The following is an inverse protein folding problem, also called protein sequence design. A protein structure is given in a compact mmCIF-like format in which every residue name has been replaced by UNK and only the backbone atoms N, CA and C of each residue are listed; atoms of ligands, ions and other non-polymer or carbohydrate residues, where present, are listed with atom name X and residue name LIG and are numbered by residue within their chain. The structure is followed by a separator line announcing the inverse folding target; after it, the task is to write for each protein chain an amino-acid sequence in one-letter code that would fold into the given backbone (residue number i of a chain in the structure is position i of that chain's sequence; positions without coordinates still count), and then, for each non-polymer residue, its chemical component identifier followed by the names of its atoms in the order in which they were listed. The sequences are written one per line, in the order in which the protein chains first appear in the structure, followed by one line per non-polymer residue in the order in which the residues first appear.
data_IF_819559040045
#
_entry.id   IF_819559040045
#
_cell.length_a   1.000
_cell.length_b   1.000
_cell.length_c   1.000
_cell.angle_alpha   90.00
_cell.angle_beta   90.00
_cell.angle_gamma   90.00
#
_symmetry.space_group_name_H-M   'P 1'
#
loop_
_entity.id
_entity.type
_entity.pdbx_description
1 polymer ?
#
# COMPACT_ATOMS: atom_id res chain seq x y z
N UNK A 1 -5.00 29.61 -47.10
CA UNK A 1 -4.12 29.69 -48.59
C UNK A 1 -2.89 30.05 -47.68
N UNK A 2 -1.65 29.49 -47.90
CA UNK A 2 -1.36 29.07 -49.62
C UNK A 2 -1.57 26.82 -49.33
N UNK A 3 -1.90 26.97 -50.38
CA UNK A 3 -1.22 25.91 -51.60
C UNK A 3 -0.21 24.36 -50.88
N UNK A 4 -1.51 23.39 -50.89
CA UNK A 4 -1.73 22.48 -51.83
C UNK A 4 -0.33 21.84 -52.46
N UNK A 5 0.00 20.59 -51.72
CA UNK A 5 1.09 19.50 -52.23
C UNK A 5 0.17 17.83 -52.20
N UNK A 6 -0.18 17.66 -53.19
CA UNK A 6 -0.62 16.03 -53.34
C UNK A 6 -0.17 15.53 -54.09
N UNK A 7 0.32 14.55 -53.59
CA UNK A 7 0.98 13.45 -54.13
C UNK A 7 -0.05 12.11 -53.80
N UNK A 8 -0.63 11.38 -54.87
CA UNK A 8 -1.02 10.20 -54.98
C UNK A 8 -0.68 8.90 -54.83
N UNK A 9 -0.90 7.98 -54.58
CA UNK A 9 -0.66 6.44 -54.81
C UNK A 9 0.79 5.85 -55.03
N UNK A 10 0.75 4.39 -54.15
CA UNK A 10 1.13 3.72 -54.96
C UNK A 10 0.77 2.45 -54.25
N UNK A 11 -0.19 1.72 -54.31
CA UNK A 11 -0.50 0.08 -53.77
C UNK A 11 0.38 -0.80 -53.72
N UNK A 12 0.76 -1.70 -52.76
CA UNK A 12 1.59 -2.52 -52.85
C UNK A 12 0.69 -4.06 -52.03
N UNK A 13 -0.03 -4.67 -52.74
CA UNK A 13 0.09 -6.12 -52.30
C UNK A 13 0.83 -6.71 -52.10
N UNK A 14 0.89 -7.57 -51.24
CA UNK A 14 1.94 -8.95 -51.09
C UNK A 14 0.62 -9.80 -50.22
N UNK A 15 0.34 -10.85 -51.36
CA UNK A 15 -0.68 -12.20 -51.27
C UNK A 15 0.43 -13.60 -51.22
N UNK A 16 0.27 -14.51 -50.12
CA UNK A 16 1.03 -15.91 -50.42
C UNK A 16 1.38 -15.88 -49.35
N UNK A 17 1.30 -17.20 -48.26
CA UNK A 17 1.02 -18.25 -48.10
C UNK A 17 0.58 -19.09 -47.43
N UNK A 18 -0.56 -20.19 -46.95
CA UNK A 18 -0.92 -20.99 -45.91
C UNK A 18 0.35 -21.55 -46.17
N UNK A 19 1.07 -22.51 -45.07
CA UNK A 19 0.67 -24.08 -44.67
C UNK A 19 0.91 -24.46 -43.36
N UNK A 20 -0.28 -24.89 -42.94
CA UNK A 20 -0.53 -26.41 -41.89
C UNK A 20 -0.14 -26.51 -40.48
N UNK A 21 -1.99 -26.40 -39.73
CA UNK A 21 -1.33 -26.45 -38.27
C UNK A 21 -1.42 -28.64 -38.31
N UNK A 22 -0.80 -28.76 -37.44
CA UNK A 22 -1.54 -30.07 -37.16
C UNK A 22 -2.56 -30.06 -35.79
N UNK A 23 -3.41 -31.32 -36.43
CA UNK A 23 -4.69 -31.56 -35.64
C UNK A 23 -3.97 -32.02 -34.07
N UNK A 24 -4.72 -31.62 -33.00
CA UNK A 24 -4.37 -32.56 -31.70
C UNK A 24 -5.76 -32.97 -31.22
N UNK A 25 -5.84 -34.16 -31.48
CA UNK A 25 -7.26 -35.51 -31.09
C UNK A 25 -7.24 -35.30 -29.63
N UNK A 26 -8.11 -35.20 -28.94
CA UNK A 26 -8.94 -35.34 -27.84
C UNK A 26 -7.98 -36.13 -26.54
N UNK A 27 -8.65 -35.61 -25.55
CA UNK A 27 -8.84 -36.17 -24.48
C UNK A 27 -9.89 -35.27 -23.43
N UNK A 28 -10.90 -35.61 -23.55
CA UNK A 28 -11.97 -34.92 -22.42
C UNK A 28 -11.95 -35.71 -21.17
N UNK A 29 -11.44 -35.25 -20.20
CA UNK A 29 -11.16 -36.20 -18.89
C UNK A 29 -12.90 -35.82 -18.67
N UNK A 30 -13.69 -36.58 -18.51
CA UNK A 30 -15.11 -36.86 -17.02
C UNK A 30 -14.81 -37.40 -15.65
N UNK A 31 -14.65 -36.56 -15.04
CA UNK A 31 -14.88 -37.12 -13.62
C UNK A 31 -15.87 -37.49 -13.37
N UNK A 32 -15.97 -38.92 -13.02
CA UNK A 32 -16.96 -39.82 -12.94
C UNK A 32 -16.80 -40.30 -11.00
N UNK A 33 -17.65 -39.18 -10.06
CA UNK A 33 -17.89 -40.12 -8.71
C UNK A 33 -18.25 -41.62 -9.16
N UNK A 34 -18.16 -42.44 -7.85
CA UNK A 34 -18.96 -43.72 -7.67
C UNK A 34 -18.18 -44.91 -7.39
N UNK A 35 -18.41 -45.54 -6.26
CA UNK A 35 -18.12 -46.75 -6.10
C UNK A 35 -17.36 -47.86 -5.57
N UNK A 36 -16.93 -47.87 -4.43
CA UNK A 36 -17.12 -49.48 -3.70
C UNK A 36 -16.98 -50.52 -4.01
N UNK A 37 -16.08 -50.84 -2.94
CA UNK A 37 -15.50 -51.92 -2.88
C UNK A 37 -16.30 -52.90 -1.21
N UNK A 38 -16.86 -53.07 -1.60
CA UNK A 38 -17.60 -54.37 -0.38
C UNK A 38 -16.85 -55.86 -0.41
N UNK A 39 -16.15 -56.26 1.02
CA UNK A 39 -16.12 -57.80 1.07
C UNK A 39 -16.44 -58.30 2.70
N UNK A 40 -17.64 -58.66 2.66
CA UNK A 40 -18.03 -59.33 3.39
C UNK A 40 -17.37 -60.97 4.15
N UNK A 41 -17.47 -60.39 5.66
CA UNK A 41 -17.73 -61.57 6.53
C UNK A 41 -17.82 -61.37 7.74
N UNK A 42 -19.21 -61.71 8.43
CA UNK A 42 -19.85 -62.38 8.04
C UNK A 42 -19.56 -63.55 9.50
N UNK A 43 -20.16 -64.08 10.52
CA UNK A 43 -22.08 -63.92 10.91
C UNK A 43 -22.29 -64.20 12.57
N UNK A 44 -23.09 -64.21 13.49
CA UNK A 44 -23.97 -63.85 14.36
C UNK A 44 -23.22 -63.63 15.91
N UNK A 45 -23.76 -63.62 16.90
CA UNK A 45 -25.15 -63.26 17.25
C UNK A 45 -24.84 -63.28 18.95
N UNK A 46 -26.05 -62.10 19.80
CA UNK A 46 -26.19 -62.50 21.12
C UNK A 46 -25.39 -62.30 22.23
N UNK A 47 -26.29 -60.97 22.77
CA UNK A 47 -26.27 -59.71 24.32
C UNK A 47 -25.14 -60.99 25.44
N UNK A 48 -24.38 -59.74 26.10
CA UNK A 48 -24.57 -60.19 27.64
C UNK A 48 -23.54 -58.94 28.36
N UNK A 49 -24.14 -57.92 28.85
CA UNK A 49 -23.02 -57.16 30.01
C UNK A 49 -23.56 -57.82 30.93
N UNK A 50 -23.10 -58.30 32.38
CA UNK A 50 -22.04 -57.04 33.07
C UNK A 50 -20.96 -57.69 33.86
N UNK A 51 -19.94 -56.38 34.22
CA UNK A 51 -19.88 -56.70 35.33
C UNK A 51 -17.75 -57.36 35.60
N UNK A 52 -16.92 -57.25 36.18
CA UNK A 52 -16.42 -55.49 36.87
C UNK A 52 -14.79 -55.93 37.83
N UNK A 53 -13.80 -55.64 37.70
CA UNK A 53 -12.81 -55.46 38.17
C UNK A 53 -11.67 -57.03 38.34
N UNK A 54 -10.36 -56.03 37.84
CA UNK A 54 -9.42 -56.37 38.35
C UNK A 54 -8.20 -56.30 37.49
N UNK A 55 -7.39 -54.85 37.27
CA UNK A 55 -6.45 -53.95 38.05
C UNK A 55 -4.77 -54.43 37.00
N UNK A 56 -4.16 -53.48 37.35
CA UNK A 56 -2.80 -53.18 37.02
C UNK A 56 -2.78 -51.44 37.09
N UNK A 57 -1.87 -50.69 37.43
CA UNK A 57 -1.83 -49.50 37.89
C UNK A 57 -0.62 -48.63 36.99
N UNK A 58 -1.03 -47.51 36.90
CA UNK A 58 0.06 -46.27 37.04
C UNK A 58 0.18 -45.22 35.73
N UNK A 59 -0.73 -44.33 35.55
CA UNK A 59 -0.16 -42.58 35.34
C UNK A 59 -1.35 -41.96 35.80
N UNK A 60 -1.06 -41.33 37.49
CA UNK A 60 -1.44 -40.08 37.60
C UNK A 60 -1.03 -38.86 36.54
N UNK A 61 -1.70 -39.13 35.43
CA UNK A 61 -2.18 -37.69 34.77
C UNK A 61 -2.15 -36.51 35.37
N UNK A 62 -1.76 -35.34 36.06
CA UNK A 62 -2.15 -34.16 35.91
C UNK A 62 -2.51 -33.33 34.98
N UNK A 63 -3.84 -33.24 35.16
CA UNK A 63 -4.27 -32.25 34.38
C UNK A 63 -3.68 -30.68 34.26
N UNK A 64 -2.41 -30.37 34.12
CA UNK A 64 -1.55 -29.55 34.20
C UNK A 64 -1.25 -29.09 32.57
N UNK A 65 -1.44 -28.33 32.34
CA UNK A 65 -1.17 -27.15 30.97
C UNK A 65 -0.34 -27.40 30.20
N UNK A 66 -1.41 -28.15 29.29
CA UNK A 66 -1.16 -27.48 27.57
C UNK A 66 -1.85 -26.71 27.50
N UNK A 67 -1.77 -25.57 28.48
CA UNK A 67 -2.03 -24.29 27.24
C UNK A 67 -1.13 -23.65 27.16
N UNK A 68 -0.73 -23.75 25.57
CA UNK A 68 0.56 -23.06 25.16
C UNK A 68 0.73 -21.48 25.49
N UNK A 69 1.33 -21.29 26.07
CA UNK A 69 1.60 -19.53 26.55
C UNK A 69 1.11 -18.67 25.73
N UNK A 70 -0.07 -18.09 26.28
CA UNK A 70 -0.57 -17.62 25.26
C UNK A 70 0.14 -16.30 24.54
N UNK A 71 0.98 -16.54 23.49
CA UNK A 71 1.23 -15.12 22.72
C UNK A 71 0.72 -13.51 23.28
N UNK A 72 1.40 -12.87 24.23
CA UNK A 72 0.96 -11.70 24.22
C UNK A 72 0.56 -11.15 22.87
N UNK A 73 -0.86 -10.21 23.12
CA UNK A 73 -1.60 -10.11 22.27
C UNK A 73 -0.70 -9.05 21.25
N UNK A 74 0.12 -8.20 22.05
CA UNK A 74 1.35 -7.34 21.61
C UNK A 74 2.10 -8.14 20.66
N UNK A 75 2.58 -9.39 20.71
CA UNK A 75 2.90 -10.31 19.29
C UNK A 75 2.29 -10.37 18.05
N UNK A 76 1.26 -10.20 18.06
CA UNK A 76 0.48 -10.12 16.99
C UNK A 76 0.19 -9.24 15.96
N UNK A 77 0.87 -9.72 14.28
CA UNK A 77 1.25 -8.35 13.26
C UNK A 77 -0.12 -7.70 12.78
N UNK A 78 -0.77 -8.63 12.73
CA UNK A 78 -2.53 -8.07 12.31
C UNK A 78 -3.39 -7.99 12.92
N UNK A 79 -3.94 -8.39 14.35
CA UNK A 79 -4.94 -8.47 15.36
C UNK A 79 -5.32 -6.90 15.51
N UNK A 80 -6.62 -7.07 15.25
CA UNK A 80 -7.98 -5.67 15.04
C UNK A 80 -8.13 -5.90 16.43
N UNK A 81 -7.43 -5.53 17.52
CA UNK A 81 -8.26 -5.46 19.08
C UNK A 81 -8.19 -3.83 19.22
N UNK A 82 -9.52 -3.20 18.36
CA UNK A 82 -10.37 -1.75 18.93
C UNK A 82 -9.44 -1.61 20.62
N UNK A 83 -9.59 -2.40 21.17
CA UNK A 83 -9.28 -2.28 22.62
C UNK A 83 -7.75 -1.50 23.37
N UNK A 84 -7.37 -1.07 22.37
CA UNK A 84 -5.72 -0.66 22.93
C UNK A 84 -6.09 1.35 22.22
N UNK A 85 -6.42 1.75 23.62
CA UNK A 85 -6.51 3.26 23.72
C UNK A 85 -5.08 4.31 23.34
N UNK A 86 -4.19 3.50 23.78
CA UNK A 86 -2.56 3.98 23.81
C UNK A 86 -1.93 3.21 24.70
N UNK A 87 -0.38 3.41 24.19
CA UNK A 87 0.24 2.44 24.85
C UNK A 87 1.01 1.43 24.22
N UNK A 88 0.16 1.12 22.76
CA UNK A 88 0.19 -0.15 21.90
C UNK A 88 1.30 0.42 20.81
N UNK A 89 1.40 -0.52 19.52
CA UNK A 89 2.79 -0.79 19.03
C UNK A 89 2.34 -0.07 17.62
N UNK A 90 3.26 0.38 16.74
CA UNK A 90 3.13 0.58 15.54
C UNK A 90 4.05 -0.60 14.96
N UNK A 91 3.73 -1.71 13.61
CA UNK A 91 3.84 -2.36 12.82
C UNK A 91 3.85 -1.38 11.53
N UNK A 92 5.55 -1.79 10.72
CA UNK A 92 5.65 -1.58 9.55
C UNK A 92 4.83 -1.99 8.72
N UNK A 93 4.39 -1.80 7.37
CA UNK A 93 3.69 -2.97 6.45
C UNK A 93 4.32 -2.49 4.78
N UNK A 94 4.50 -3.47 4.25
CA UNK A 94 5.19 -3.60 2.77
C UNK A 94 3.81 -4.22 2.18
N UNK A 95 3.25 -2.96 1.20
CA UNK A 95 2.12 -3.23 0.48
C UNK A 95 2.83 -3.80 -1.25
N UNK A 96 3.87 -3.73 -1.45
CA UNK A 96 3.99 -4.42 -2.66
C UNK A 96 5.24 -3.39 -3.59
N UNK A 97 5.07 -3.54 -4.79
CA UNK A 97 6.21 -2.49 -5.62
C UNK A 97 5.43 -2.68 -7.05
N UNK A 98 5.93 -1.27 -7.92
CA UNK A 98 5.60 -0.95 -9.57
C UNK A 98 6.64 -0.61 -9.93
N UNK A 99 6.63 -0.89 -11.40
CA UNK A 99 7.76 -0.36 -11.98
C UNK A 99 7.32 0.76 -12.87
N UNK A 100 8.50 1.86 -12.35
CA UNK A 100 8.07 3.69 -13.22
C UNK A 100 8.42 3.48 -14.86
N UNK A 101 8.10 4.68 -15.41
CA UNK A 101 7.81 4.62 -16.71
C UNK A 101 9.62 3.97 -17.47
N UNK A 102 10.31 4.87 -16.51
CA UNK A 102 11.90 5.00 -17.36
C UNK A 102 12.76 3.63 -16.40
N UNK A 103 11.53 2.61 -15.87
CA UNK A 103 12.08 1.03 -15.50
C UNK A 103 12.72 0.82 -14.05
N UNK A 104 12.94 1.76 -13.90
CA UNK A 104 13.06 1.87 -11.90
C UNK A 104 12.18 1.00 -11.82
N UNK A 105 12.15 0.57 -10.28
CA UNK A 105 11.21 0.35 -9.28
C UNK A 105 10.58 1.08 -8.28
N UNK A 106 10.05 1.16 -7.76
CA UNK A 106 9.31 1.79 -6.03
C UNK A 106 8.82 0.79 -5.17
N UNK A 107 9.22 0.70 -4.50
CA UNK A 107 8.93 -0.66 -3.51
C UNK A 107 8.53 0.30 -2.22
N UNK A 108 6.89 -0.33 -1.90
CA UNK A 108 6.29 1.58 -0.86
C UNK A 108 5.41 0.79 0.15
N UNK A 109 5.64 1.56 1.46
CA UNK A 109 5.17 0.55 2.79
C UNK A 109 3.91 1.42 3.28
N UNK A 110 3.37 0.62 4.01
CA UNK A 110 2.25 1.62 4.91
C UNK A 110 2.51 1.25 6.44
N UNK A 111 1.60 1.38 7.27
CA UNK A 111 1.78 1.13 9.03
C UNK A 111 0.52 0.92 9.05
N UNK A 112 0.33 -0.32 10.28
CA UNK A 112 -0.64 -0.18 11.41
C UNK A 112 -0.04 0.37 13.13
N UNK A 113 -1.07 1.11 13.21
CA UNK A 113 -1.06 1.94 14.44
C UNK A 113 -2.22 1.47 15.25
N UNK A 114 -1.89 0.38 16.33
CA UNK A 114 -2.77 -0.29 16.55
C UNK A 114 -3.55 0.52 18.22
N UNK A 115 -2.71 1.85 18.22
CA UNK A 115 -3.73 2.69 19.05
C UNK A 115 -4.93 3.19 18.50
N UNK A 116 -5.68 3.60 19.25
CA UNK A 116 -7.28 3.93 18.64
C UNK A 116 -7.44 5.43 19.02
N UNK A 117 -6.59 5.97 20.12
CA UNK A 117 -6.68 7.36 20.56
C UNK A 117 -5.12 8.01 20.24
N UNK A 118 -4.01 7.07 20.51
CA UNK A 118 -2.80 7.83 20.24
C UNK A 118 -1.94 7.89 18.80
N UNK A 119 -1.07 9.19 18.54
CA UNK A 119 -0.69 9.44 17.71
C UNK A 119 0.66 8.85 18.05
N UNK A 120 1.35 8.20 17.61
CA UNK A 120 2.75 7.73 17.92
C UNK A 120 4.23 8.60 17.21
N UNK A 121 4.65 9.28 17.95
CA UNK A 121 6.20 9.87 17.13
C UNK A 121 7.49 9.25 17.25
N UNK A 122 7.78 8.86 16.45
CA UNK A 122 9.22 7.89 15.83
C UNK A 122 9.72 8.78 15.04
N UNK A 123 10.73 9.71 15.57
CA UNK A 123 11.69 10.17 14.42
C UNK A 123 12.65 9.09 14.04
N UNK A 124 13.20 9.92 12.32
CA UNK A 124 14.27 9.00 11.77
C UNK A 124 15.14 8.99 12.11
N UNK A 125 15.45 7.58 12.52
CA UNK A 125 16.83 7.05 13.82
C UNK A 125 16.91 5.84 13.70
N UNK A 126 18.15 5.07 14.71
CA UNK A 126 17.94 4.11 15.31
C UNK A 126 16.24 3.43 15.11
N UNK A 127 15.40 4.42 15.86
CA UNK A 127 14.43 3.42 15.93
C UNK A 127 13.22 3.76 14.98
N UNK A 128 13.77 4.57 13.91
CA UNK A 128 13.05 4.33 12.57
C UNK A 128 13.75 4.40 11.41
N UNK A 129 14.04 3.22 10.68
CA UNK A 129 14.87 3.30 9.85
C UNK A 129 14.73 2.72 8.76
N UNK A 130 15.48 3.04 7.35
CA UNK A 130 14.71 2.26 6.50
C UNK A 130 16.56 1.70 5.93
N UNK A 131 16.92 0.61 5.57
CA UNK A 131 18.21 0.27 5.30
C UNK A 131 17.64 -0.60 3.90
N UNK A 132 18.72 0.06 2.76
CA UNK A 132 18.76 -0.74 1.66
C UNK A 132 20.22 -1.68 1.33
N UNK A 133 20.30 -1.98 0.20
CA UNK A 133 21.61 -2.28 -0.58
C UNK A 133 22.69 -1.80 -0.41
N UNK A 134 22.26 -0.52 -0.39
CA UNK A 134 23.37 0.64 -0.07
C UNK A 134 23.68 1.19 1.66
N UNK A 135 23.16 0.51 2.23
CA UNK A 135 23.34 1.07 3.86
C UNK A 135 22.26 2.15 4.16
N UNK A 136 21.94 2.11 5.47
CA UNK A 136 20.83 2.86 6.35
C UNK A 136 20.77 4.37 5.98
N UNK A 137 19.76 4.40 5.22
CA UNK A 137 19.35 6.58 5.31
C UNK A 137 17.91 6.69 5.54
N UNK A 138 17.36 8.15 5.80
CA UNK A 138 16.11 8.26 5.27
C UNK A 138 15.35 8.46 4.28
N UNK A 139 15.17 7.85 3.86
CA UNK A 139 14.17 7.61 2.75
C UNK A 139 12.62 8.14 2.91
N UNK A 140 12.49 8.92 3.44
CA UNK A 140 10.76 9.67 3.48
C UNK A 140 10.15 9.17 3.87
N UNK A 141 10.61 8.05 5.14
CA UNK A 141 9.44 7.40 5.57
C UNK A 141 8.88 8.00 6.98
N UNK A 142 7.60 7.99 7.15
CA UNK A 142 6.45 8.84 8.49
C UNK A 142 7.64 9.00 9.53
N UNK A 143 7.37 9.95 10.70
CA UNK A 143 7.89 10.24 11.67
C UNK A 143 6.50 10.30 12.53
N UNK A 144 5.57 10.54 11.90
CA UNK A 144 4.05 11.00 12.78
C UNK A 144 2.63 10.20 12.18
N UNK A 145 2.79 8.68 13.28
CA UNK A 145 1.85 7.45 13.00
C UNK A 145 0.56 7.85 13.92
N UNK A 146 -0.49 8.03 13.10
CA UNK A 146 -1.71 8.03 13.11
C UNK A 146 -2.17 6.98 13.48
N UNK A 147 -3.37 6.89 14.75
CA UNK A 147 -4.23 5.57 14.83
C UNK A 147 -4.64 5.18 13.28
N UNK A 148 -4.79 3.39 13.72
CA UNK A 148 -5.02 2.87 12.49
C UNK A 148 -4.65 2.47 10.92
N UNK A 149 -5.06 1.87 9.97
CA UNK A 149 -4.05 1.52 8.66
C UNK A 149 -3.80 2.84 8.31
N UNK A 150 -2.53 3.10 7.86
CA UNK A 150 -1.99 3.97 6.54
C UNK A 150 -1.54 2.98 5.30
N UNK A 151 -2.06 2.89 4.24
CA UNK A 151 -1.71 2.69 3.25
C UNK A 151 -0.38 3.60 2.38
N UNK A 152 0.55 2.58 2.11
CA UNK A 152 1.59 3.25 1.09
C UNK A 152 2.10 4.90 1.13
N UNK A 153 2.38 5.00 2.74
CA UNK A 153 2.65 6.37 3.34
C UNK A 153 4.35 6.90 2.77
N UNK A 154 5.23 6.56 2.22
CA UNK A 154 5.94 6.27 1.58
C UNK A 154 6.87 5.27 0.15
N UNK A 155 7.40 5.74 -0.48
CA UNK A 155 8.40 4.95 -1.66
C UNK A 155 9.67 4.76 -1.72
N UNK A 156 10.29 3.74 -1.72
CA UNK A 156 11.77 3.87 -2.25
C UNK A 156 11.70 3.11 -3.24
N UNK A 157 12.77 4.16 -4.21
CA UNK A 157 13.26 4.42 -5.08
C UNK A 157 14.42 3.01 -5.71
N UNK A 158 13.93 1.90 -6.27
CA UNK A 158 15.02 0.47 -7.22
C UNK A 158 15.35 0.93 -7.89
N UNK A 159 16.59 0.71 -7.91
CA UNK A 159 17.62 0.73 -9.69
C UNK A 159 16.92 -0.27 -10.60
N UNK A 160 17.01 -0.54 -11.68
CA UNK A 160 16.81 -1.25 -12.47
C UNK A 160 17.14 -2.66 -12.28
N UNK A 161 18.44 -3.13 -12.50
CA UNK A 161 19.64 -4.14 -11.56
C UNK A 161 19.24 -4.69 -10.08
N UNK A 162 18.07 -4.00 -9.23
CA UNK A 162 18.42 -4.04 -8.07
C UNK A 162 18.65 -5.91 -7.62
N UNK A 163 17.93 -6.57 -8.54
CA UNK A 163 17.49 -8.16 -8.44
C UNK A 163 16.42 -8.55 -7.20
N UNK A 164 17.41 -9.38 -6.59
CA UNK A 164 16.78 -10.04 -5.35
C UNK A 164 16.94 -8.91 -4.02
N UNK A 165 17.43 -7.72 -3.96
CA UNK A 165 17.57 -6.88 -3.07
C UNK A 165 16.68 -6.51 -2.23
N UNK A 166 16.85 -6.18 -0.94
CA UNK A 166 15.96 -5.81 0.07
C UNK A 166 15.44 -4.59 0.30
N UNK A 167 14.68 -3.90 0.64
CA UNK A 167 14.37 -2.93 1.63
C UNK A 167 13.74 -3.07 3.09
N UNK A 168 14.53 -2.92 4.22
CA UNK A 168 13.72 -3.21 5.12
C UNK A 168 13.03 -1.96 6.18
N UNK A 169 12.14 -1.32 5.90
CA UNK A 169 11.56 -0.50 7.11
C UNK A 169 12.10 -1.51 8.35
N UNK A 170 11.91 -0.41 9.47
CA UNK A 170 12.36 -0.87 10.84
C UNK A 170 11.49 -0.13 12.01
N UNK A 171 10.30 -0.48 12.88
CA UNK A 171 10.48 0.35 13.57
C UNK A 171 10.34 -0.25 15.32
N UNK A 172 11.24 0.06 15.95
CA UNK A 172 10.94 0.61 17.52
C UNK A 172 10.25 0.97 18.66
N UNK A 173 9.29 0.56 19.15
CA UNK A 173 8.29 1.43 19.68
C UNK A 173 8.16 0.55 21.18
N UNK A 174 8.30 1.40 22.41
CA UNK A 174 7.35 0.79 23.46
C UNK A 174 8.32 -0.60 23.72
N UNK A 175 9.69 -0.33 23.59
CA UNK A 175 10.64 -1.86 23.95
C UNK A 175 10.20 -3.17 22.91
N UNK A 176 9.40 -2.84 21.88
CA UNK A 176 9.62 -3.51 20.84
C UNK A 176 9.99 -3.56 19.81
N UNK A 177 10.90 -3.96 18.72
CA UNK A 177 10.82 -3.91 17.05
C UNK A 177 10.67 -4.52 16.37
N UNK A 178 9.87 -3.90 15.23
CA UNK A 178 9.08 -4.41 14.04
C UNK A 178 10.03 -4.22 13.20
N UNK A 179 10.24 -4.97 11.96
CA UNK A 179 10.85 -4.65 10.64
C UNK A 179 10.03 -5.86 9.87
N UNK A 180 10.00 -5.31 8.45
CA UNK A 180 9.68 -5.75 7.07
C UNK A 180 10.70 -5.20 6.28
N UNK A 181 11.09 -6.52 5.33
CA UNK A 181 11.48 -6.38 4.01
C UNK A 181 10.64 -6.02 2.84
N UNK A 182 11.08 -5.51 1.87
CA UNK A 182 10.18 -5.13 0.63
C UNK A 182 11.20 -5.60 -0.31
N UNK A 183 10.99 -6.31 -1.45
CA UNK A 183 11.49 -6.88 -2.60
C UNK A 183 10.50 -7.13 -3.50
N UNK A 184 11.52 -7.17 -4.81
CA UNK A 184 10.86 -7.63 -6.21
C UNK A 184 9.99 -8.41 -6.58
N UNK A 185 9.82 -9.59 -5.86
CA UNK A 185 9.40 -10.44 -6.38
C UNK A 185 7.67 -10.51 -6.84
N UNK A 186 7.69 -11.01 -8.04
CA UNK A 186 6.27 -10.79 -8.81
C UNK A 186 5.34 -10.91 -8.11
N UNK A 187 4.91 -11.34 -7.38
CA UNK A 187 3.79 -11.97 -6.42
C UNK A 187 3.17 -10.74 -5.33
N UNK A 188 4.04 -9.56 -5.36
CA UNK A 188 4.35 -8.33 -4.36
C UNK A 188 4.09 -7.55 -5.52
N UNK A 189 4.28 -7.39 -7.07
CA UNK A 189 3.79 -6.10 -8.37
C UNK A 189 2.25 -6.32 -8.22
N UNK A 190 2.20 -5.18 -7.63
CA UNK A 190 0.53 -4.01 -8.14
C UNK A 190 0.90 -3.32 -8.78
N UNK A 191 -0.65 -3.29 -9.83
CA UNK A 191 -0.65 -1.94 -10.79
C UNK A 191 -0.89 -0.42 -10.33
N UNK A 192 -0.34 -0.39 -9.50
CA UNK A 192 -0.16 1.17 -8.63
C UNK A 192 -0.32 2.51 -9.62
N UNK A 193 0.14 2.10 -10.71
CA UNK A 193 0.48 3.47 -11.39
C UNK A 193 -0.17 2.94 -12.82
N UNK A 194 -0.62 1.71 -13.22
CA UNK A 194 -0.99 1.41 -14.53
C UNK A 194 -2.56 0.99 -14.42
N UNK A 195 -2.98 1.27 -13.28
CA UNK A 195 -4.33 1.56 -12.90
C UNK A 195 -5.15 -0.06 -12.17
N UNK A 196 -5.64 0.15 -11.99
CA UNK A 196 -6.65 -0.97 -11.48
C UNK A 196 -7.21 -1.70 -12.98
N UNK A 197 -8.08 -2.62 -12.56
CA UNK A 197 -8.82 -3.54 -13.20
C UNK A 197 -9.83 -2.75 -13.84
N UNK A 198 -9.99 -1.88 -13.79
CA UNK A 198 -10.88 -0.46 -14.49
C UNK A 198 -10.07 -0.07 -15.22
N UNK A 199 -8.74 -0.31 -15.69
CA UNK A 199 -8.12 1.20 -16.32
C UNK A 199 -8.18 2.54 -15.54
N UNK A 200 -8.32 2.66 -13.62
CA UNK A 200 -8.75 3.97 -13.57
C UNK A 200 -7.07 4.34 -12.99
N UNK A 201 -6.80 5.01 -13.44
CA UNK A 201 -4.87 5.45 -13.03
C UNK A 201 -5.03 6.52 -11.49
N UNK A 202 -4.30 6.01 -10.66
CA UNK A 202 -3.66 7.39 -9.28
C UNK A 202 -3.71 8.91 -10.42
N UNK A 203 -4.58 9.88 -9.37
CA UNK A 203 -4.27 11.07 -9.69
C UNK A 203 -2.90 11.48 -10.14
N UNK A 204 -2.72 12.57 -10.88
CA UNK A 204 -1.70 13.22 -11.17
C UNK A 204 -1.80 14.68 -10.06
N UNK A 205 -0.51 14.67 -9.71
CA UNK A 205 -0.09 16.15 -9.01
C UNK A 205 1.19 16.46 -9.35
N UNK A 206 1.65 17.93 -8.87
CA UNK A 206 2.37 18.95 -9.23
C UNK A 206 2.64 20.27 -7.93
N UNK A 207 3.63 21.00 -7.67
CA UNK A 207 3.81 21.48 -6.77
C UNK A 207 4.30 23.10 -7.18
N UNK A 208 4.37 22.87 -8.61
CA UNK A 208 4.90 23.89 -9.69
C UNK A 208 3.82 23.77 -10.70
N UNK A 209 3.43 24.93 -11.41
CA UNK A 209 2.79 24.76 -12.52
C UNK A 209 3.20 24.53 -13.75
N UNK A 210 3.22 23.09 -14.22
CA UNK A 210 4.37 22.57 -16.00
C UNK A 210 5.73 21.78 -15.12
N UNK A 211 5.77 22.25 -13.80
CA UNK A 211 6.77 21.09 -13.06
C UNK A 211 6.78 20.00 -13.36
N UNK A 212 7.79 19.21 -12.43
CA UNK A 212 7.79 17.53 -12.35
C UNK A 212 6.11 16.81 -12.08
N UNK A 213 5.84 16.26 -12.60
CA UNK A 213 4.32 15.16 -12.20
C UNK A 213 4.71 14.42 -11.22
N UNK A 214 3.69 13.96 -10.47
CA UNK A 214 4.07 12.45 -9.56
C UNK A 214 2.45 11.86 -9.46
N UNK A 215 2.93 10.45 -9.42
CA UNK A 215 1.59 9.53 -9.58
C UNK A 215 1.34 8.71 -8.80
N UNK A 216 1.07 8.03 -7.79
CA UNK A 216 0.66 6.46 -7.00
C UNK A 216 1.58 6.74 -5.74
N UNK A 217 1.83 5.88 -5.28
CA UNK A 217 2.46 5.92 -4.01
C UNK A 217 3.72 6.53 -3.58
N UNK A 218 4.42 6.17 -4.64
CA UNK A 218 5.84 7.04 -4.92
C UNK A 218 5.90 8.65 -5.19
N UNK A 219 5.17 8.76 -5.32
CA UNK A 219 4.64 10.36 -5.65
C UNK A 219 5.10 11.33 -6.17
N UNK A 220 5.38 12.71 -5.95
CA UNK A 220 6.66 13.81 -6.42
C UNK A 220 6.91 14.47 -4.65
N UNK A 221 8.59 15.06 -5.22
CA UNK A 221 9.07 15.94 -3.89
C UNK A 221 8.45 17.34 -4.62
N UNK A 222 8.01 18.27 -3.70
CA UNK A 222 8.24 20.06 -4.34
C UNK A 222 9.72 20.25 -3.90
N UNK A 223 10.07 21.57 -4.22
CA UNK A 223 11.27 22.16 -4.00
C UNK A 223 11.19 22.53 -2.14
N UNK A 224 12.63 22.44 -1.72
CA UNK A 224 12.23 22.28 -0.18
C UNK A 224 12.21 24.38 0.15
N UNK A 225 11.94 24.60 1.10
CA UNK A 225 10.64 25.91 1.18
C UNK A 225 11.64 26.48 2.71
N UNK A 226 11.47 27.61 2.64
CA UNK A 226 12.48 28.74 4.05
C UNK A 226 10.86 29.13 4.85
N UNK A 227 10.79 29.30 6.31
CA UNK A 227 10.02 30.47 6.55
C UNK A 227 10.40 30.39 8.52
N UNK A 228 9.46 31.60 9.20
CA UNK A 228 9.80 31.38 10.69
C UNK A 228 8.60 30.33 11.40
N UNK A 229 9.25 30.73 12.40
CA UNK A 229 7.76 30.35 13.12
C UNK A 229 7.08 31.40 13.47
N UNK A 230 5.42 30.71 13.53
CA UNK A 230 4.46 31.62 13.35
C UNK A 230 3.71 32.64 12.09
N UNK A 231 4.67 32.08 11.21
CA UNK A 231 4.42 32.87 9.98
C UNK A 231 4.09 31.96 8.73
N UNK A 232 2.66 32.55 8.64
CA UNK A 232 1.86 32.03 7.68
C UNK A 232 2.65 31.66 6.66
N UNK A 233 3.00 30.43 5.68
CA UNK A 233 3.37 30.65 4.04
C UNK A 233 2.62 29.86 3.42
N UNK A 234 1.68 30.41 2.14
CA UNK A 234 1.04 29.55 1.22
C UNK A 234 1.85 28.10 0.61
N UNK A 235 0.99 27.78 0.73
CA UNK A 235 1.51 25.76 -0.52
C UNK A 235 0.50 25.68 -1.08
N UNK A 236 1.03 25.60 -2.72
CA UNK A 236 -0.24 25.16 -3.73
C UNK A 236 0.14 23.74 -3.93
N UNK A 237 -0.93 22.66 -4.45
CA UNK A 237 -0.66 21.77 -5.72
C UNK A 237 -1.84 21.32 -6.03
N UNK A 238 -1.37 21.46 -7.69
CA UNK A 238 -2.34 21.37 -8.83
C UNK A 238 -2.50 19.63 -8.63
N UNK A 239 -3.76 19.18 -9.01
CA UNK A 239 -3.99 18.05 -9.43
C UNK A 239 -4.98 17.71 -10.53
N UNK A 240 -4.85 16.72 -10.85
CA UNK A 240 -5.96 16.15 -11.82
C UNK A 240 -6.20 14.55 -11.98
N UNK A 241 -7.04 13.85 -13.01
CA UNK A 241 -7.49 13.05 -12.89
C UNK A 241 -7.90 12.21 -14.13
N UNK A 242 -7.53 11.52 -14.52
CA UNK A 242 -8.53 10.76 -15.95
C UNK A 242 -10.07 10.78 -15.82
N UNK A 243 -10.65 10.80 -14.46
CA UNK A 243 -11.75 10.83 -14.02
C UNK A 243 -12.45 9.27 -14.52
N UNK A 244 -12.00 8.19 -14.76
CA UNK A 244 -12.16 6.55 -14.77
C UNK A 244 -13.02 6.15 -13.31
N UNK A 245 -14.46 5.94 -13.75
CA UNK A 245 -14.81 5.32 -12.52
C UNK A 245 -14.31 3.66 -11.82
N UNK A 246 -14.19 3.93 -10.66
CA UNK A 246 -13.57 2.78 -9.67
C UNK A 246 -15.01 1.21 -10.22
N UNK A 247 -16.04 1.91 -10.41
CA UNK A 247 -17.47 1.14 -10.26
C UNK A 247 -18.07 0.67 -11.76
N UNK A 248 -17.32 -0.59 -12.04
CA UNK A 248 -17.76 -0.77 -13.77
C UNK A 248 -19.18 -0.84 -13.63
N UNK A 249 -19.96 -1.26 -12.91
CA UNK A 249 -21.71 -1.56 -12.78
C UNK A 249 -22.14 -0.06 -12.43
N UNK A 250 -21.54 1.20 -12.74
CA UNK A 250 -22.44 2.27 -12.86
C UNK A 250 -22.05 3.32 -14.04
N UNK A 251 -21.57 2.87 -15.27
CA UNK A 251 -21.51 3.19 -16.95
C UNK A 251 -22.25 4.42 -16.45
N UNK A 252 -21.64 5.61 -16.62
CA UNK A 252 -21.70 6.92 -16.77
C UNK A 252 -22.34 7.49 -15.30
N UNK A 253 -21.57 7.36 -14.70
CA UNK A 253 -21.04 7.81 -13.21
C UNK A 253 -20.28 9.21 -13.61
N UNK A 254 -20.60 10.36 -13.20
CA UNK A 254 -19.89 11.59 -13.21
C UNK A 254 -18.12 11.68 -12.45
N UNK A 255 -17.32 11.92 -13.27
CA UNK A 255 -16.24 11.60 -12.84
C UNK A 255 -15.71 12.43 -11.44
N UNK A 256 -15.34 12.07 -10.18
CA UNK A 256 -15.36 12.77 -8.91
C UNK A 256 -14.08 13.61 -9.25
N UNK A 257 -14.61 14.51 -8.53
CA UNK A 257 -13.75 15.49 -7.90
C UNK A 257 -11.67 14.82 -7.73
N UNK A 258 -11.02 14.94 -7.53
CA UNK A 258 -9.61 14.30 -6.78
C UNK A 258 -10.15 15.38 -4.97
N UNK A 259 -9.60 14.58 -4.23
CA UNK A 259 -9.80 14.66 -3.15
C UNK A 259 -8.23 15.27 -2.26
N UNK A 260 -7.86 15.97 -2.17
CA UNK A 260 -6.94 16.42 -1.19
C UNK A 260 -6.65 16.76 0.29
N UNK A 261 -6.03 15.94 0.76
CA UNK A 261 -5.79 16.03 2.26
C UNK A 261 -4.25 16.44 2.98
N UNK A 262 -4.07 17.41 2.90
CA UNK A 262 -2.51 17.75 4.37
C UNK A 262 -2.20 17.21 5.42
N UNK A 263 -1.14 16.52 5.65
CA UNK A 263 -0.54 16.01 6.88
C UNK A 263 0.73 16.58 7.42
N UNK A 264 0.75 16.96 8.57
CA UNK A 264 2.44 16.81 9.20
C UNK A 264 2.86 15.53 8.96
N UNK A 265 3.91 14.98 8.25
CA UNK A 265 4.46 13.67 8.10
C UNK A 265 5.95 13.27 9.24
N UNK A 266 6.52 14.43 9.40
CA UNK A 266 7.86 14.75 10.17
C UNK A 266 7.79 16.02 10.12
N UNK A 267 8.27 16.93 11.73
CA UNK A 267 8.97 17.80 12.18
C UNK A 267 8.61 17.90 13.59
N UNK A 268 9.30 18.74 14.36
CA UNK A 268 8.75 18.71 15.66
C UNK A 268 7.25 20.03 15.84
N UNK A 269 7.01 20.13 17.03
CA UNK A 269 6.09 20.87 17.42
C UNK A 269 4.55 20.67 16.17
N UNK A 270 3.50 21.48 16.41
CA UNK A 270 2.44 21.40 15.62
C UNK A 270 2.37 22.22 14.63
N UNK A 271 1.62 21.63 13.38
CA UNK A 271 1.85 22.37 12.07
C UNK A 271 0.42 22.58 12.01
N UNK A 272 -0.30 24.10 11.41
CA UNK A 272 -1.71 24.59 11.38
C UNK A 272 -1.58 24.67 10.31
N UNK A 273 -2.62 24.40 9.66
CA UNK A 273 -3.31 24.60 8.00
C UNK A 273 -4.27 25.25 8.08
N UNK A 274 -4.86 26.57 7.39
CA UNK A 274 -5.97 27.27 7.64
C UNK A 274 -7.06 26.29 6.50
N UNK A 275 -6.86 25.60 5.72
CA UNK A 275 -7.43 23.83 4.70
C UNK A 275 -6.55 23.03 4.94
N UNK A 276 -7.08 22.07 5.84
CA UNK A 276 -6.25 20.20 5.79
C UNK A 276 -7.39 19.57 4.71
N UNK A 277 -7.93 20.09 3.79
CA UNK A 277 -8.48 19.28 2.77
C UNK A 277 -9.16 20.31 2.07
N UNK A 278 -9.45 19.61 0.93
CA UNK A 278 -10.34 20.22 -0.62
C UNK A 278 -10.56 19.50 -1.67
N UNK A 279 -10.85 20.00 -2.43
CA UNK A 279 -11.21 19.25 -3.80
C UNK A 279 -10.86 19.98 -4.88
N UNK A 280 -10.13 19.12 -6.26
CA UNK A 280 -10.15 19.92 -7.51
C UNK A 280 -11.02 19.10 -8.54
N UNK A 281 -11.41 20.21 -9.54
CA UNK A 281 -11.79 19.12 -10.59
C UNK A 281 -11.04 17.85 -11.30
N UNK A 282 -11.22 16.45 -11.67
CA UNK A 282 -11.05 15.67 -12.50
C UNK A 282 -10.41 16.37 -13.49
N UNK A 283 -10.84 17.20 -14.35
CA UNK A 283 -10.15 17.92 -15.22
C UNK A 283 -8.94 18.61 -14.86
N UNK A 284 -7.98 18.91 -13.66
CA UNK A 284 -7.63 20.13 -13.11
C UNK A 284 -8.08 20.79 -12.48
N UNK A 285 -7.10 21.13 -11.33
CA UNK A 285 -7.25 22.38 -10.82
C UNK A 285 -5.79 22.74 -9.48
N UNK A 286 -6.52 23.34 -8.68
CA UNK A 286 -4.88 23.73 -7.81
C UNK A 286 -6.04 23.74 -6.08
N UNK A 287 -5.30 23.51 -5.68
CA UNK A 287 -5.62 23.95 -4.23
C UNK A 287 -4.05 24.49 -3.25
N UNK A 288 -4.97 25.83 -2.87
CA UNK A 288 -3.99 26.47 -1.98
C UNK A 288 -4.33 26.37 -0.70
N UNK A 289 -3.34 26.14 0.52
CA UNK A 289 -3.55 26.91 1.41
C UNK A 289 -2.56 27.42 2.64
N UNK A 290 -2.43 28.31 3.79
CA UNK A 290 -1.45 28.73 4.42
C UNK A 290 -1.54 27.77 5.70
N UNK A 291 0.09 27.49 5.57
CA UNK A 291 0.67 26.31 6.89
C UNK A 291 1.39 27.57 7.60
N UNK A 292 1.58 26.91 9.27
CA UNK A 292 2.23 27.76 10.24
C UNK A 292 3.17 26.81 11.03
N UNK A 293 4.17 27.04 11.62
CA UNK A 293 4.66 25.84 12.77
C UNK A 293 5.15 26.62 13.83
N UNK A 294 4.37 25.84 14.85
CA UNK A 294 5.23 26.49 16.22
C UNK A 294 6.64 26.35 16.65
N UNK A 295 7.65 25.79 16.05
CA UNK A 295 8.57 25.98 16.60
C UNK A 295 9.99 25.59 15.50
N UNK A 296 10.88 25.93 15.63
CA UNK A 296 12.10 25.47 14.94
C UNK A 296 12.21 24.20 14.47
N UNK A 297 12.87 24.00 13.47
CA UNK A 297 13.25 22.86 13.20
C UNK A 297 12.76 22.45 11.37
N UNK A 298 13.15 21.18 10.65
CA UNK A 298 12.69 20.86 9.74
C UNK A 298 11.66 19.85 9.64
N UNK A 299 10.90 20.03 8.67
CA UNK A 299 9.25 19.53 8.63
C UNK A 299 9.39 18.91 7.28
N UNK A 300 8.81 17.76 6.82
CA UNK A 300 8.02 17.64 5.87
C UNK A 300 6.73 17.60 6.24
N UNK A 301 5.54 18.13 5.07
CA UNK A 301 4.46 17.83 5.02
C UNK A 301 3.96 17.01 3.84
N UNK A 302 3.45 16.32 3.80
CA UNK A 302 2.08 15.59 3.28
C UNK A 302 1.09 15.74 2.39
N UNK A 303 0.95 15.72 1.39
CA UNK A 303 -0.33 15.52 0.56
C UNK A 303 -0.67 14.05 -0.59
N UNK A 304 -2.40 14.07 -0.15
CA UNK A 304 -2.86 12.88 -0.57
C UNK A 304 -3.74 12.90 -1.19
N UNK A 305 -3.45 12.98 -2.58
CA UNK A 305 -4.28 13.10 -3.54
C UNK A 305 -5.03 11.78 -3.75
N UNK A 306 -6.91 11.51 -3.66
CA UNK A 306 -7.54 10.61 -4.04
C UNK A 306 -8.64 10.70 -4.58
N UNK A 307 -8.89 9.86 -5.73
CA UNK A 307 -10.11 9.48 -6.47
C UNK A 307 -10.88 8.95 -5.77
N UNK A 308 -11.96 8.81 -7.02
CA UNK A 308 -13.81 7.74 -6.24
C UNK A 308 -13.31 6.27 -5.96
N UNK A 309 -11.64 6.14 -5.41
CA UNK A 309 -11.48 4.77 -4.89
C UNK A 309 -11.46 4.88 -3.54
N UNK A 310 -11.31 6.11 -3.27
CA UNK A 310 -11.59 6.17 -1.42
C UNK A 310 -10.20 6.38 -0.83
N UNK A 311 -9.77 6.39 0.45
CA UNK A 311 -8.77 6.79 1.42
C UNK A 311 -8.24 5.05 1.78
N UNK A 312 -8.23 4.61 1.01
CA UNK A 312 -7.79 2.97 1.15
C UNK A 312 -7.78 2.00 0.41
N UNK A 313 -6.36 1.14 0.16
CA UNK A 313 -6.34 0.06 -0.48
C UNK A 313 -7.19 -0.94 -1.12
N UNK A 314 -8.08 -1.35 -0.53
CA UNK A 314 -9.39 -2.12 -0.96
C UNK A 314 -8.71 -4.13 -1.28
N UNK A 315 -9.21 -4.48 -2.56
CA UNK A 315 -8.18 -5.49 -3.06
C UNK A 315 -7.39 -4.84 -3.92
N UNK A 316 -7.32 -3.28 -4.28
CA UNK A 316 -6.60 -3.01 -5.58
C UNK A 316 -5.68 -2.00 -4.80
N UNK A 317 -4.50 -2.23 -4.10
CA UNK A 317 -3.30 -1.11 -4.31
C UNK A 317 -3.58 0.55 -5.21
N UNK A 318 -4.53 1.01 -5.05
CA UNK A 318 -4.79 2.38 -6.23
C UNK A 318 -6.35 3.19 -5.63
N UNK A 319 -6.70 4.24 -5.71
CA UNK A 319 -5.96 5.52 -6.77
C UNK A 319 -5.03 6.44 -5.98
N UNK A 320 -4.57 6.60 -5.28
CA UNK A 320 -3.94 7.69 -4.38
C UNK A 320 -2.49 7.93 -5.23
N UNK A 321 -2.34 8.86 -4.69
CA UNK A 321 -0.81 10.12 -5.07
C UNK A 321 -0.38 10.56 -3.90
N UNK A 322 0.55 10.54 -3.60
CA UNK A 322 1.72 11.25 -2.54
C UNK A 322 2.24 12.00 -3.13
N UNK A 323 2.62 13.47 -2.40
CA UNK A 323 3.30 14.47 -2.60
C UNK A 323 3.50 15.21 -1.27
N UNK A 324 5.01 15.64 -1.63
CA UNK A 324 5.96 15.73 -0.22
C UNK A 324 6.47 17.30 -0.29
N UNK A 325 6.61 17.98 0.55
CA UNK A 325 7.20 19.69 0.74
C UNK A 325 7.91 19.55 1.69
N UNK A 326 9.55 19.78 1.71
CA UNK A 326 10.45 20.03 2.63
C UNK A 326 10.48 21.64 3.29
N UNK A 327 10.06 21.85 4.71
CA UNK A 327 10.26 22.76 5.34
C UNK A 327 11.27 23.16 6.61
N UNK A 328 12.43 24.53 5.80
CA UNK A 328 13.66 24.16 6.97
C UNK A 328 12.69 25.66 7.86
N UNK A 329 12.09 25.55 9.21
CA UNK A 329 11.28 26.99 9.83
C UNK A 329 12.60 27.31 10.96
N UNK A 330 13.13 28.59 10.49
CA UNK A 330 13.13 29.33 11.45
C UNK A 330 13.35 30.19 12.41
N UNK A 331 13.47 30.38 13.81
CA UNK A 331 13.00 31.07 15.20
C UNK A 331 12.43 31.98 14.50
#
# INVERSE_FOLDING_TARGET
DPSSYDIRRTAGELSGGLVHSPRLSRLRSRNTYGDQVLMRGGVHRVWLVPMLFLGIAAAMARPGAAQGVPLAIEDMPLAQNGAVKRGGTVTPVYEGWYRQPDGRFVLYFGYYNRNTEEVIEIPVGPANSVDGPSGGLDAGQPAIFRPGRAWGVFGVEVPTDFGDGTVVWRLTVNGSTFAIPGHLRPDWQVPAITGDANGNLPPRIQFEEGGDEGFGPGGVWGAPRETVVDAPVTITVWASDDGTPTDRFRPGANARPVSLTWFKHRGPGEVRFDETRGTVPNSGGQMSTRVAFSQPGTYVLYVRANDDSGAGAGNEQCCWTNGYVEFTVRP
#
